data_IF_375340987502
#
_entry.id   IF_375340987502
#
_cell.length_a   1.000
_cell.length_b   1.000
_cell.length_c   1.000
_cell.angle_alpha   90.00
_cell.angle_beta   90.00
_cell.angle_gamma   90.00
#
_symmetry.space_group_name_H-M   'P 1'
#
loop_
_entity.id
_entity.type
_entity.pdbx_description
1 polymer ?
#
# COMPACT_ATOMS: atom_id res chain seq x y z
N UNK A 1 0.73 0.06 -7.64
CA UNK A 1 1.69 -0.59 -8.17
C UNK A 1 0.37 -0.86 -9.78
N UNK A 2 0.81 -0.72 -10.93
CA UNK A 2 2.10 -0.30 -11.40
C UNK A 2 2.04 1.50 -11.12
N UNK A 3 1.15 2.07 -11.17
CA UNK A 3 0.98 3.54 -10.99
C UNK A 3 1.08 3.97 -9.74
N UNK A 4 1.72 5.06 -9.08
CA UNK A 4 1.52 5.78 -8.04
C UNK A 4 0.47 7.30 -8.40
N UNK A 5 -0.45 7.42 -7.20
CA UNK A 5 -1.24 8.41 -7.12
C UNK A 5 -1.35 9.46 -5.90
N UNK A 6 -1.86 10.36 -6.26
CA UNK A 6 -2.13 11.39 -5.44
C UNK A 6 -2.91 12.78 -5.37
N UNK A 7 -3.96 12.78 -4.67
CA UNK A 7 -4.86 14.02 -5.25
C UNK A 7 -4.86 14.71 -4.10
N UNK A 8 -5.12 16.01 -4.26
CA UNK A 8 -5.45 17.37 -4.32
C UNK A 8 -5.78 18.11 -4.48
N UNK A 9 -5.99 19.43 -4.26
CA UNK A 9 -7.14 20.66 -4.59
C UNK A 9 -7.49 20.49 -6.19
N UNK A 10 -5.65 20.54 -6.85
CA UNK A 10 -5.72 20.72 -8.60
C UNK A 10 -5.83 19.54 -9.18
N UNK A 11 -6.02 18.42 -8.51
CA UNK A 11 -6.71 16.83 -9.39
C UNK A 11 -6.09 15.93 -8.87
N UNK A 12 -6.03 14.62 -9.57
CA UNK A 12 -5.46 13.32 -9.07
C UNK A 12 -4.22 13.76 -10.06
N UNK A 13 -2.99 13.99 -9.27
CA UNK A 13 -1.70 13.20 -9.99
C UNK A 13 -1.27 11.97 -10.13
N UNK A 14 -1.15 11.57 -11.39
CA UNK A 14 -0.75 10.01 -11.64
C UNK A 14 0.59 10.02 -12.09
N UNK A 15 0.93 9.09 -11.52
CA UNK A 15 2.50 8.84 -12.26
C UNK A 15 3.30 7.15 -12.06
N UNK A 16 3.59 6.63 -13.30
CA UNK A 16 4.43 5.78 -12.21
C UNK A 16 6.07 6.31 -12.16
N UNK A 17 5.80 5.24 -10.69
CA UNK A 17 6.68 5.53 -9.83
C UNK A 17 7.79 5.38 -9.89
N UNK A 18 9.59 6.51 -10.06
CA UNK A 18 10.66 6.00 -11.03
C UNK A 18 11.44 5.46 -10.02
N UNK A 19 12.64 4.43 -10.35
CA UNK A 19 13.15 3.58 -9.13
C UNK A 19 14.44 4.57 -9.40
N UNK A 20 14.92 4.94 -8.34
CA UNK A 20 16.19 5.44 -8.32
C UNK A 20 17.04 4.57 -8.05
N UNK A 21 18.12 4.36 -8.89
CA UNK A 21 19.39 3.39 -8.89
C UNK A 21 20.34 4.23 -8.41
N UNK A 22 20.83 4.12 -7.04
CA UNK A 22 22.17 4.96 -6.90
C UNK A 22 23.20 3.88 -7.02
N UNK A 23 24.14 4.21 -7.84
CA UNK A 23 25.39 3.54 -8.35
C UNK A 23 26.55 3.40 -7.04
N UNK A 24 26.11 3.29 -6.25
CA UNK A 24 27.61 2.40 -5.15
C UNK A 24 27.15 1.85 -3.83
N UNK A 25 27.20 0.95 -3.59
CA UNK A 25 27.54 0.00 -3.08
C UNK A 25 25.99 -0.20 -2.55
N UNK A 26 24.70 0.37 -2.60
CA UNK A 26 23.96 0.49 -1.42
C UNK A 26 22.49 0.71 -2.89
N UNK A 27 22.20 -0.47 -3.49
CA UNK A 27 20.97 0.05 -3.86
C UNK A 27 19.76 0.36 -3.44
N UNK A 28 19.72 1.86 -3.11
CA UNK A 28 17.94 2.73 -2.89
C UNK A 28 16.96 3.10 -3.87
N UNK A 29 15.91 2.43 -3.29
CA UNK A 29 14.82 2.47 -4.27
C UNK A 29 14.26 3.69 -3.71
N UNK A 30 14.16 4.82 -4.32
CA UNK A 30 13.47 6.30 -3.72
C UNK A 30 12.49 6.14 -4.18
N UNK A 31 11.47 5.79 -3.35
CA UNK A 31 9.67 5.90 -4.24
C UNK A 31 9.81 7.20 -3.95
N UNK A 32 8.92 8.03 -4.26
CA UNK A 32 8.49 9.22 -4.37
C UNK A 32 7.98 9.40 -3.35
N UNK A 33 8.35 11.08 -2.55
CA UNK A 33 8.00 11.08 -1.19
C UNK A 33 6.39 12.33 -1.87
N UNK A 34 5.52 12.28 -1.03
CA UNK A 34 4.26 12.96 -1.24
C UNK A 34 4.22 14.35 -1.72
N UNK A 35 5.78 15.06 -1.19
CA UNK A 35 5.95 16.05 -1.28
C UNK A 35 6.60 16.44 -2.82
N UNK A 36 7.21 15.50 -3.42
CA UNK A 36 7.52 15.56 -4.77
C UNK A 36 6.63 15.52 -6.04
N UNK A 37 5.38 14.44 -5.42
CA UNK A 37 3.89 13.91 -6.53
C UNK A 37 4.21 15.51 -7.55
N UNK A 38 3.70 16.17 -6.75
CA UNK A 38 3.36 17.88 -7.64
C UNK A 38 4.39 18.20 -8.72
N UNK A 39 5.62 17.94 -8.64
CA UNK A 39 6.76 18.05 -9.71
C UNK A 39 6.90 17.48 -10.33
N UNK A 40 6.97 15.83 -10.14
CA UNK A 40 7.60 15.06 -10.65
C UNK A 40 6.49 13.69 -11.28
N UNK A 41 5.42 14.48 -10.88
CA UNK A 41 4.04 13.36 -11.53
C UNK A 41 4.09 13.33 -13.22
N UNK A 42 3.47 12.33 -13.91
CA UNK A 42 3.52 12.22 -15.27
C UNK A 42 2.10 13.31 -15.66
N UNK A 43 1.21 13.15 -15.09
CA UNK A 43 -0.20 13.71 -15.25
C UNK A 43 -0.94 13.97 -14.33
N UNK A 44 -1.80 15.34 -14.24
CA UNK A 44 -3.16 15.87 -13.35
C UNK A 44 -3.96 15.34 -14.13
N UNK A 45 -5.01 14.28 -13.51
CA UNK A 45 -6.87 14.36 -14.15
C UNK A 45 -7.16 15.59 -13.03
N UNK A 46 -8.27 15.91 -13.93
CA UNK A 46 -8.79 16.89 -13.54
C UNK A 46 -10.09 17.12 -14.15
N UNK A 47 -10.93 18.21 -13.48
CA UNK A 47 -12.14 18.67 -14.31
C UNK A 47 -12.01 20.33 -14.94
N UNK A 48 -13.17 20.72 -15.35
CA UNK A 48 -13.24 22.21 -16.14
C UNK A 48 -13.58 23.00 -15.14
N UNK A 49 -13.73 22.65 -13.23
CA UNK A 49 -13.91 23.35 -12.31
C UNK A 49 -12.87 22.70 -11.15
N UNK A 50 -13.00 23.52 -10.04
CA UNK A 50 -11.63 23.54 -9.43
C UNK A 50 -12.53 22.57 -7.88
N UNK A 51 -11.45 21.85 -7.08
CA UNK A 51 -11.64 21.42 -6.54
C UNK A 51 -11.51 21.96 -5.13
N UNK A 52 -12.69 21.65 -4.17
CA UNK A 52 -12.98 21.91 -2.22
C UNK A 52 -12.17 21.13 -1.05
N UNK A 53 -12.01 20.07 -1.87
CA UNK A 53 -11.53 18.56 -1.18
C UNK A 53 -11.25 17.72 -1.70
N UNK A 54 -10.26 17.08 -1.09
CA UNK A 54 -9.97 15.63 -1.42
C UNK A 54 -10.16 14.48 -0.54
N UNK A 55 -11.15 13.57 -0.15
CA UNK A 55 -11.22 12.26 0.54
C UNK A 55 -11.35 10.92 -0.13
N UNK A 56 -10.95 10.38 0.63
CA UNK A 56 -11.15 8.80 0.31
C UNK A 56 -12.57 8.48 0.34
N UNK A 57 -13.88 7.79 -0.12
CA UNK A 57 -15.15 7.71 -0.38
C UNK A 57 -15.41 6.31 -0.02
N UNK A 58 -13.94 5.25 -0.39
CA UNK A 58 -14.62 3.89 -0.27
C UNK A 58 -12.82 2.99 -0.07
N UNK A 59 -12.71 1.98 0.44
CA UNK A 59 -11.71 1.46 0.60
C UNK A 59 -12.03 -0.12 1.29
N UNK A 60 -11.43 -0.81 -0.16
CA UNK A 60 -11.76 -2.42 0.12
C UNK A 60 -10.28 -2.68 0.58
N UNK A 61 -10.13 -4.19 0.15
CA UNK A 61 -8.56 -4.84 0.71
C UNK A 61 -7.52 -4.53 0.30
N UNK A 62 -7.91 -3.87 -1.47
CA UNK A 62 -6.77 -3.40 -2.05
C UNK A 62 -7.08 -2.70 -3.26
N UNK A 63 -8.30 -1.68 -3.13
CA UNK A 63 -9.22 -1.21 -3.88
C UNK A 63 -9.07 0.57 -3.16
N UNK A 64 -9.07 1.55 -3.91
CA UNK A 64 -9.31 2.65 -2.98
C UNK A 64 -10.51 3.76 -4.18
N UNK A 65 -11.44 4.24 -3.54
CA UNK A 65 -12.00 5.74 -4.38
C UNK A 65 -11.97 6.42 -3.62
N UNK A 66 -11.15 7.91 -4.38
CA UNK A 66 -11.04 8.85 -4.12
C UNK A 66 -11.83 9.87 -4.45
N UNK A 67 -12.38 10.82 -3.90
CA UNK A 67 -13.46 11.85 -4.65
C UNK A 67 -13.19 13.00 -4.45
N UNK A 68 -12.77 14.02 -5.52
CA UNK A 68 -12.69 15.53 -5.56
C UNK A 68 -13.70 16.42 -5.71
N UNK A 69 -14.34 16.66 -4.70
CA UNK A 69 -15.66 17.83 -4.77
C UNK A 69 -15.38 19.15 -5.53
N UNK A 70 -16.01 19.29 -6.15
CA UNK A 70 -16.13 21.06 -6.84
C UNK A 70 -15.95 21.64 -5.71
N UNK A 71 -15.37 22.78 -5.82
CA UNK A 71 -15.87 24.61 -4.75
C UNK A 71 -16.87 24.61 -4.29
N UNK A 72 -17.85 24.88 -5.60
CA UNK A 72 -18.74 25.62 -5.69
C UNK A 72 -20.44 24.89 -5.78
N UNK A 73 -20.06 23.39 -5.72
CA UNK A 73 -21.28 22.40 -5.91
C UNK A 73 -21.01 21.11 -5.78
N UNK A 74 -20.80 20.33 -4.53
CA UNK A 74 -20.53 18.99 -4.00
C UNK A 74 -21.03 18.01 -4.25
N UNK A 75 -22.22 18.13 -5.25
CA UNK A 75 -23.16 17.39 -5.94
C UNK A 75 -22.18 17.13 -7.37
N UNK A 76 -21.52 18.03 -7.66
CA UNK A 76 -19.98 17.67 -8.64
C UNK A 76 -18.91 17.25 -8.31
N UNK A 77 -18.07 15.98 -8.51
CA UNK A 77 -17.07 15.37 -8.25
C UNK A 77 -16.25 15.06 -9.15
N UNK A 78 -15.33 14.36 -9.37
CA UNK A 78 -14.62 13.43 -9.86
C UNK A 78 -13.77 12.20 -9.09
N UNK A 79 -14.66 11.26 -9.40
CA UNK A 79 -14.10 10.25 -8.29
C UNK A 79 -13.10 8.95 -9.32
N UNK A 80 -11.79 8.51 -8.44
CA UNK A 80 -11.03 8.18 -9.09
C UNK A 80 -10.74 6.64 -8.33
N UNK A 81 -11.05 5.69 -8.89
CA UNK A 81 -10.89 4.24 -8.41
C UNK A 81 -8.96 3.92 -8.72
N UNK A 82 -8.54 3.45 -7.61
CA UNK A 82 -7.23 2.82 -7.92
C UNK A 82 -7.16 1.70 -7.24
N UNK A 83 -6.59 0.60 -7.90
CA UNK A 83 -6.74 -0.78 -7.49
C UNK A 83 -4.93 -0.89 -7.53
N UNK A 84 -4.66 -1.70 -6.71
CA UNK A 84 -2.98 -2.33 -6.45
C UNK A 84 -3.31 -3.70 -7.29
N UNK A 85 -2.46 -3.45 -8.27
CA UNK A 85 -1.81 -4.57 -9.08
C UNK A 85 -2.57 -4.25 -10.98
N UNK A 86 -4.07 -3.73 -10.68
CA UNK A 86 -4.19 -3.50 -11.65
C UNK A 86 -3.65 -2.13 -12.67
N UNK A 87 -3.19 -2.34 -13.73
CA UNK A 87 -2.86 -1.70 -14.95
C UNK A 87 -3.61 -0.55 -14.92
N UNK A 88 -4.82 -0.32 -14.84
CA UNK A 88 -6.10 0.91 -14.92
C UNK A 88 -5.89 1.64 -13.90
N UNK A 89 -5.97 3.01 -13.78
CA UNK A 89 -7.13 4.02 -12.96
C UNK A 89 -8.34 4.18 -13.43
N UNK A 90 -9.54 4.83 -12.91
CA UNK A 90 -10.73 5.11 -13.48
C UNK A 90 -11.26 5.83 -13.09
N UNK A 91 -11.72 7.01 -13.89
CA UNK A 91 -12.00 8.22 -13.79
C UNK A 91 -13.82 8.34 -14.04
N UNK A 92 -14.50 9.25 -13.00
CA UNK A 92 -15.74 9.06 -13.62
C UNK A 92 -16.31 10.70 -12.61
N UNK A 93 -16.97 11.37 -13.66
CA UNK A 93 -17.38 12.49 -13.60
C UNK A 93 -19.20 12.09 -13.23
N UNK A 94 -19.34 12.95 -11.82
CA UNK A 94 -20.52 13.20 -11.37
C UNK A 94 -20.60 14.70 -11.42
N UNK A 95 -22.01 14.99 -12.58
CA UNK A 95 -22.87 16.13 -12.55
C UNK A 95 -21.81 16.92 -13.10
N UNK A 96 -21.02 16.32 -14.34
CA UNK A 96 -20.29 17.03 -15.71
C UNK A 96 -20.06 15.97 -16.59
N UNK A 97 -19.34 16.32 -17.12
CA UNK A 97 -18.52 16.01 -18.63
C UNK A 97 -17.39 16.39 -19.25
N UNK A 98 -16.61 16.66 -18.45
CA UNK A 98 -15.38 17.33 -18.88
C UNK A 98 -14.32 16.51 -17.47
N UNK A 99 -13.47 16.04 -18.62
CA UNK A 99 -12.09 15.71 -17.57
C UNK A 99 -10.68 16.77 -18.52
N UNK A 100 -9.89 16.85 -17.54
CA UNK A 100 -8.76 17.44 -18.42
C UNK A 100 -7.35 16.46 -18.02
N UNK A 101 -6.92 16.51 -19.27
CA UNK A 101 -4.96 16.21 -18.74
C UNK A 101 -4.30 16.61 -18.63
N UNK A 102 -3.88 17.12 -17.48
CA UNK A 102 -2.59 18.35 -17.49
C UNK A 102 -1.06 17.39 -17.44
N UNK A 103 -0.21 17.95 -17.86
CA UNK A 103 1.57 18.04 -17.59
C UNK A 103 1.96 18.85 -16.57
N UNK A 104 2.20 18.50 -15.46
CA UNK A 104 2.70 18.97 -14.49
C UNK A 104 4.34 19.49 -14.71
N UNK A 105 5.19 18.14 -15.24
CA UNK A 105 6.36 17.26 -15.39
C UNK A 105 6.60 18.73 -16.97
N UNK A 106 7.83 19.55 -16.99
CA UNK A 106 8.40 20.31 -17.88
C UNK A 106 9.08 19.15 -18.83
N UNK A 107 8.89 17.72 -18.73
CA UNK A 107 9.70 16.99 -19.58
C UNK A 107 8.67 16.66 -20.83
N UNK A 108 9.44 16.68 -22.02
CA UNK A 108 8.54 16.22 -23.16
C UNK A 108 7.71 15.07 -23.06
N UNK A 109 6.20 15.26 -23.72
CA UNK A 109 5.22 14.24 -24.10
C UNK A 109 4.58 14.83 -25.59
N UNK A 110 3.96 13.38 -25.97
CA UNK A 110 3.37 13.22 -27.27
C UNK A 110 2.14 12.53 -27.25
N UNK A 111 1.09 12.65 -27.84
CA UNK A 111 0.37 12.20 -28.23
C UNK A 111 0.98 10.83 -29.41
N UNK A 112 1.23 9.96 -29.15
CA UNK A 112 2.04 8.73 -29.85
C UNK A 112 1.14 8.38 -30.97
N UNK A 113 0.20 8.02 -30.67
CA UNK A 113 -1.05 7.27 -31.25
C UNK A 113 -2.64 7.51 -30.85
N UNK A 114 -3.46 7.63 -32.04
CA UNK A 114 -4.82 7.53 -31.95
C UNK A 114 -5.56 6.71 -32.70
N UNK A 115 -6.48 6.47 -32.66
CA UNK A 115 -7.72 5.35 -33.07
C UNK A 115 -8.31 6.31 -34.33
N UNK A 116 -8.80 7.54 -34.13
CA UNK A 116 -9.62 7.96 -35.34
C UNK A 116 -9.22 8.79 -36.15
N UNK A 117 -9.64 9.37 -37.37
CA UNK A 117 -9.28 10.05 -38.54
C UNK A 117 -8.74 11.27 -37.88
N UNK A 118 -9.00 12.04 -36.96
CA UNK A 118 -8.44 13.23 -36.24
C UNK A 118 -8.38 12.78 -34.97
N UNK A 119 -7.65 13.88 -33.78
CA UNK A 119 -7.24 13.48 -32.73
C UNK A 119 -8.79 14.07 -31.97
N UNK A 120 -9.30 14.71 -32.41
CA UNK A 120 -10.79 14.97 -31.71
C UNK A 120 -11.78 14.24 -31.63
N UNK A 121 -11.75 13.07 -32.64
CA UNK A 121 -12.56 12.11 -32.99
C UNK A 121 -12.11 10.38 -32.17
N UNK A 122 -10.99 10.65 -31.52
CA UNK A 122 -10.31 9.61 -31.00
C UNK A 122 -10.90 9.28 -29.68
N UNK A 123 -11.07 7.33 -29.48
CA UNK A 123 -11.63 7.36 -28.11
C UNK A 123 -10.66 6.31 -27.35
N UNK A 124 -9.47 6.27 -28.21
CA UNK A 124 -8.18 5.57 -28.22
C UNK A 124 -7.08 6.07 -28.34
N UNK A 125 -5.64 6.64 -27.22
CA UNK A 125 -4.69 7.55 -27.18
C UNK A 125 -3.87 6.55 -26.64
N UNK A 126 -2.55 6.55 -27.20
CA UNK A 126 -1.14 6.43 -26.45
C UNK A 126 -0.67 8.00 -26.14
N UNK A 127 -0.13 8.13 -25.05
CA UNK A 127 0.90 9.42 -24.98
C UNK A 127 2.35 9.03 -24.15
N UNK A 128 2.90 9.13 -24.75
CA UNK A 128 4.14 9.12 -24.70
C UNK A 128 4.84 10.05 -23.81
N UNK A 129 5.35 9.36 -22.66
CA UNK A 129 6.12 10.72 -21.84
C UNK A 129 7.56 10.13 -21.61
N UNK A 130 8.25 11.22 -22.20
CA UNK A 130 9.99 11.25 -21.78
C UNK A 130 10.17 10.88 -19.67
N UNK A 131 10.85 10.01 -19.61
CA UNK A 131 11.17 9.85 -18.05
C UNK A 131 12.69 10.36 -18.04
N UNK A 132 13.28 11.19 -17.42
CA UNK A 132 14.05 11.77 -17.42
C UNK A 132 15.18 11.21 -15.37
N UNK A 133 14.84 9.83 -15.46
CA UNK A 133 15.15 9.16 -14.32
C UNK A 133 16.48 8.46 -14.63
N UNK A 134 16.64 8.72 -16.08
CA UNK A 134 18.49 8.29 -16.86
C UNK A 134 19.40 9.05 -16.78
N UNK A 135 19.43 10.11 -15.89
CA UNK A 135 20.47 11.47 -15.62
C UNK A 135 21.25 9.88 -14.46
N UNK A 136 20.73 8.97 -13.97
CA UNK A 136 21.84 8.54 -12.84
C UNK A 136 21.70 6.94 -13.18
N UNK A 137 20.37 6.50 -14.08
CA UNK A 137 20.66 4.83 -14.71
C UNK A 137 21.18 4.31 -16.25
N UNK A 138 21.30 5.68 -16.83
CA UNK A 138 22.16 5.92 -18.03
C UNK A 138 20.83 5.01 -19.41
N UNK A 139 19.52 4.63 -18.75
CA UNK A 139 18.44 4.48 -19.57
C UNK A 139 17.68 6.07 -19.89
N UNK A 140 17.72 6.25 -21.53
CA UNK A 140 17.29 7.51 -21.96
C UNK A 140 15.54 6.80 -22.45
N UNK A 141 14.48 6.73 -21.53
CA UNK A 141 13.22 6.13 -21.67
C UNK A 141 11.80 6.91 -21.85
N UNK A 142 10.78 6.79 -22.52
CA UNK A 142 9.57 6.86 -22.18
C UNK A 142 8.95 5.78 -21.59
N UNK A 143 7.72 6.70 -20.74
CA UNK A 143 6.53 5.58 -20.40
C UNK A 143 5.62 6.04 -21.20
N UNK A 144 5.12 4.65 -21.70
CA UNK A 144 3.80 4.80 -22.19
C UNK A 144 2.39 4.92 -21.60
N UNK A 145 1.49 5.46 -21.86
CA UNK A 145 0.06 5.55 -21.55
C UNK A 145 -1.02 5.05 -22.43
N UNK A 146 -1.92 4.78 -22.11
CA UNK A 146 -3.20 4.56 -22.52
C UNK A 146 -3.85 5.32 -22.03
N UNK A 147 -5.10 5.88 -22.95
CA UNK A 147 -6.49 6.93 -22.60
C UNK A 147 -7.60 6.12 -22.96
N UNK A 148 -8.54 5.59 -22.60
CA UNK A 148 -9.59 5.21 -23.44
C UNK A 148 -10.45 5.52 -22.98
N UNK A 149 -11.64 5.91 -23.60
CA UNK A 149 -12.92 7.24 -23.87
C UNK A 149 -14.14 6.28 -24.21
N UNK A 150 -15.21 6.74 -23.93
CA UNK A 150 -16.39 6.41 -24.40
C UNK A 150 -16.54 6.79 -25.57
N UNK A 151 -17.49 5.99 -26.54
CA UNK A 151 -17.89 6.71 -28.44
C UNK A 151 -18.71 8.06 -28.25
N UNK A 152 -18.31 8.77 -29.41
CA UNK A 152 -18.41 9.96 -28.91
C UNK A 152 -17.90 11.49 -28.07
N UNK A 153 -16.73 10.62 -27.61
CA UNK A 153 -16.38 11.93 -27.18
C UNK A 153 -15.73 12.91 -27.91
N UNK A 154 -15.12 14.48 -27.40
CA UNK A 154 -14.38 15.06 -28.26
C UNK A 154 -13.32 15.33 -27.33
N UNK A 155 -11.93 15.27 -28.45
CA UNK A 155 -10.99 15.58 -27.69
C UNK A 155 -10.36 16.58 -27.95
N UNK A 156 -10.19 17.83 -27.32
CA UNK A 156 -9.05 18.86 -27.61
C UNK A 156 -7.55 18.89 -26.74
N UNK A 157 -6.75 19.99 -27.83
CA UNK A 157 -5.62 19.70 -27.26
C UNK A 157 -4.93 21.22 -27.60
N UNK A 158 -4.75 21.80 -26.56
CA UNK A 158 -4.17 23.43 -25.81
C UNK A 158 -2.90 23.33 -27.04
N UNK A 159 -2.20 24.49 -27.13
CA UNK A 159 -0.97 24.39 -27.96
C UNK A 159 0.04 23.70 -26.80
N UNK A 160 0.75 23.30 -26.97
CA UNK A 160 2.05 22.92 -26.42
C UNK A 160 2.82 23.80 -26.18
N UNK A 161 2.91 24.13 -24.57
CA UNK A 161 4.00 24.68 -23.86
C UNK A 161 5.40 24.81 -24.47
N UNK A 162 5.54 26.38 -24.86
CA UNK A 162 7.17 26.61 -25.33
C UNK A 162 8.20 26.18 -24.85
N UNK A 163 8.06 26.06 -23.41
CA UNK A 163 9.40 25.94 -22.25
C UNK A 163 10.10 24.64 -22.85
N UNK A 164 10.11 23.87 -23.58
CA UNK A 164 11.27 22.65 -24.04
C UNK A 164 10.40 22.57 -25.37
N UNK A 165 11.62 22.72 -26.52
CA UNK A 165 11.87 22.73 -27.51
C UNK A 165 11.17 21.36 -28.63
N UNK A 166 11.45 20.29 -27.54
CA UNK A 166 10.94 19.40 -28.38
C UNK A 166 9.80 18.45 -27.39
N UNK A 167 8.57 19.53 -26.71
CA UNK A 167 7.32 19.45 -26.22
C UNK A 167 6.58 18.97 -27.19
N UNK A 168 5.66 18.26 -27.62
CA UNK A 168 4.77 18.01 -28.99
C UNK A 168 3.28 18.40 -27.81
N UNK A 169 2.71 18.05 -26.78
CA UNK A 169 1.81 17.59 -26.33
C UNK A 169 1.41 18.91 -25.48
N UNK A 170 -0.09 20.03 -25.35
CA UNK A 170 -0.93 20.48 -24.93
C UNK A 170 -0.86 19.57 -23.42
N UNK A 171 -1.93 20.38 -22.80
CA UNK A 171 -3.10 19.58 -21.96
C UNK A 171 -4.07 18.99 -22.87
N UNK A 172 -4.77 17.93 -22.48
CA UNK A 172 -6.05 17.79 -23.27
C UNK A 172 -7.15 18.16 -22.59
N UNK A 173 -8.03 17.82 -22.92
CA UNK A 173 -9.60 17.66 -22.47
C UNK A 173 -10.52 16.96 -23.52
N UNK A 174 -11.17 16.30 -22.61
CA UNK A 174 -12.30 15.28 -23.32
C UNK A 174 -13.39 15.65 -22.56
N UNK A 175 -14.49 16.04 -23.53
CA UNK A 175 -15.83 16.12 -23.14
C UNK A 175 -16.11 15.09 -23.47
N UNK A 176 -17.20 14.29 -22.85
CA UNK A 176 -17.51 12.81 -22.95
C UNK A 176 -18.72 13.08 -22.74
N UNK A 177 -19.49 12.45 -23.69
CA UNK A 177 -21.48 11.84 -23.45
C UNK A 177 -21.56 12.27 -22.01
N UNK A 178 -22.57 12.91 -21.98
CA UNK A 178 -23.29 13.15 -20.31
C UNK A 178 -23.72 12.16 -19.84
N UNK A 179 -23.86 10.55 -20.60
CA UNK A 179 -24.63 9.21 -20.05
C UNK A 179 -23.43 8.40 -19.74
N UNK A 180 -22.21 8.75 -19.75
CA UNK A 180 -20.91 8.16 -20.08
C UNK A 180 -19.65 9.11 -19.63
N UNK A 181 -20.01 9.09 -18.57
CA UNK A 181 -19.05 10.33 -18.09
C UNK A 181 -18.08 9.70 -17.52
N UNK A 182 -17.13 8.92 -18.09
CA UNK A 182 -15.83 7.80 -17.72
C UNK A 182 -14.94 7.81 -18.26
N UNK A 183 -13.66 7.38 -18.16
CA UNK A 183 -12.72 7.15 -18.69
C UNK A 183 -11.75 6.20 -17.94
N UNK A 184 -10.99 5.72 -18.86
CA UNK A 184 -9.80 4.90 -18.21
C UNK A 184 -8.34 5.56 -18.65
N UNK A 185 -7.24 5.09 -17.86
CA UNK A 185 -6.03 5.22 -18.24
C UNK A 185 -5.42 4.14 -17.90
N UNK A 186 -4.59 3.49 -18.58
CA UNK A 186 -3.54 2.66 -17.88
C UNK A 186 -1.87 3.01 -18.50
N UNK A 187 -1.45 2.12 -17.73
CA UNK A 187 0.27 2.86 -17.85
C UNK A 187 0.20 1.56 -18.97
N UNK A 188 1.00 1.49 -19.74
CA UNK A 188 1.37 -0.09 -20.28
C UNK A 188 2.76 -0.55 -20.20
N UNK A 189 3.79 0.45 -20.55
CA UNK A 189 5.27 0.23 -20.37
C UNK A 189 6.40 1.05 -20.39
N UNK A 190 7.62 0.45 -20.16
CA UNK A 190 8.85 1.32 -20.38
C UNK A 190 9.24 0.92 -21.75
N UNK A 191 9.54 2.29 -22.33
CA UNK A 191 10.06 1.47 -23.87
C UNK A 191 11.38 0.48 -23.58
N UNK A 192 12.70 0.85 -22.76
CA UNK A 192 13.39 0.22 -22.68
C UNK A 192 14.35 0.06 -24.21
N UNK A 193 14.11 0.81 -25.09
CA UNK A 193 14.50 -0.17 -26.38
C UNK A 193 13.61 -0.36 -27.47
N UNK A 194 12.32 -0.47 -26.99
CA UNK A 194 11.14 -0.55 -27.88
C UNK A 194 10.42 0.35 -28.27
N UNK A 195 9.75 0.05 -29.08
CA UNK A 195 8.65 1.08 -30.31
C UNK A 195 7.57 1.19 -30.25
N UNK A 196 7.23 2.59 -30.29
CA UNK A 196 5.57 2.76 -30.02
C UNK A 196 4.72 1.61 -30.92
N UNK A 197 5.36 1.02 -32.05
CA UNK A 197 3.96 -0.02 -32.08
C UNK A 197 3.79 -1.19 -31.26
N UNK A 198 4.90 -1.46 -30.33
CA UNK A 198 5.21 -2.60 -29.15
C UNK A 198 3.92 -1.97 -27.74
N UNK A 199 3.91 -0.65 -28.08
CA UNK A 199 2.85 0.12 -26.83
C UNK A 199 1.83 -0.25 -27.41
N UNK A 200 1.22 0.27 -29.05
CA UNK A 200 0.40 -0.39 -29.32
C UNK A 200 -0.39 -1.80 -29.04
N UNK A 201 0.31 -3.03 -29.14
CA UNK A 201 0.02 -3.84 -29.07
C UNK A 201 -0.46 -4.32 -27.83
N UNK A 202 0.50 -3.82 -26.81
CA UNK A 202 -0.23 -3.58 -24.97
C UNK A 202 -1.32 -3.06 -25.35
N UNK A 203 -1.64 -1.60 -25.65
CA UNK A 203 -3.21 -0.87 -26.01
C UNK A 203 -4.08 -1.94 -26.15
N UNK A 204 -3.92 -2.88 -27.47
CA UNK A 204 -4.69 -3.30 -28.20
C UNK A 204 -5.25 -4.83 -27.27
N UNK A 205 -4.66 -5.43 -26.21
CA UNK A 205 -3.95 -6.38 -25.46
C UNK A 205 -4.94 -5.80 -24.35
N UNK A 206 -5.14 -4.59 -23.72
CA UNK A 206 -5.79 -4.21 -22.69
C UNK A 206 -7.12 -3.36 -22.94
N UNK A 207 -7.35 -3.21 -24.57
CA UNK A 207 -8.97 -2.54 -24.94
C UNK A 207 -9.90 -3.06 -24.00
N UNK A 208 -9.95 -4.32 -24.61
CA UNK A 208 -11.21 -5.16 -23.65
C UNK A 208 -11.83 -4.93 -22.64
N UNK A 209 -10.41 -5.05 -21.50
CA UNK A 209 -10.93 -4.65 -20.51
C UNK A 209 -10.93 -3.33 -19.80
N UNK A 210 -10.38 -2.33 -20.96
CA UNK A 210 -10.76 -0.74 -20.10
C UNK A 210 -11.85 -0.13 -19.91
N UNK A 211 -12.80 -0.73 -20.19
CA UNK A 211 -14.12 -0.21 -19.81
C UNK A 211 -14.40 -1.22 -18.43
N UNK A 212 -14.47 -2.29 -18.31
CA UNK A 212 -14.42 -3.24 -17.12
C UNK A 212 -14.14 -2.50 -16.02
N UNK A 213 -14.85 -1.26 -15.20
CA UNK A 213 -14.49 -0.99 -13.50
C UNK A 213 -14.23 -1.61 -13.10
N UNK A 214 -13.09 -2.00 -12.01
CA UNK A 214 -13.15 -2.77 -11.40
C UNK A 214 -14.11 -1.66 -9.57
N UNK A 215 -14.93 -2.25 -9.14
CA UNK A 215 -15.66 -1.61 -8.02
C UNK A 215 -15.49 -2.38 -6.35
N UNK A 216 -14.88 -3.49 -6.41
CA UNK A 216 -14.45 -4.18 -5.27
C UNK A 216 -13.34 -5.09 -5.37
N UNK A 217 -12.87 -5.87 -4.19
CA UNK A 217 -11.83 -6.53 -3.77
C UNK A 217 -12.18 -7.08 -2.38
N UNK A 218 -12.04 -8.65 -2.47
CA UNK A 218 -12.17 -9.20 -1.34
C UNK A 218 -11.24 -10.48 -1.57
N UNK A 219 -10.92 -10.69 -0.23
CA UNK A 219 -10.03 -11.95 -0.25
C UNK A 219 -10.91 -12.96 0.56
N UNK A 220 -11.17 -13.99 0.38
CA UNK A 220 -10.79 -15.38 0.92
C UNK A 220 -10.26 -16.51 1.40
N UNK A 221 -9.88 -17.15 2.66
CA UNK A 221 -9.15 -17.90 2.42
C UNK A 221 -9.87 -19.45 2.68
N UNK A 222 -9.08 -20.49 2.71
CA UNK A 222 -9.29 -21.81 3.58
C UNK A 222 -8.27 -22.58 4.10
N UNK A 223 -7.67 -23.31 5.15
CA UNK A 223 -6.31 -23.66 5.85
C UNK A 223 -7.33 -25.48 5.15
N UNK A 224 -6.41 -26.62 5.09
CA UNK A 224 -6.28 -27.90 5.03
C UNK A 224 -5.23 -28.06 5.72
N UNK A 225 -4.64 -28.44 7.23
CA UNK A 225 -3.59 -28.61 7.62
C UNK A 225 -3.01 -27.47 7.59
N UNK A 226 -1.45 -28.19 6.69
CA UNK A 226 -0.75 -26.64 6.67
C UNK A 226 -1.01 -25.57 5.59
N UNK A 227 -1.61 -26.56 4.34
CA UNK A 227 -2.47 -25.65 3.45
C UNK A 227 -3.26 -25.13 3.57
N UNK A 228 -2.75 -23.48 2.76
CA UNK A 228 -3.68 -22.29 2.46
C UNK A 228 -3.99 -21.80 1.53
N UNK A 229 -5.51 -21.99 1.42
CA UNK A 229 -5.25 -21.06 0.07
C UNK A 229 -6.30 -20.35 0.31
N UNK A 230 -5.27 -18.48 -0.56
CA UNK A 230 -6.47 -17.88 -0.49
C UNK A 230 -7.10 -17.69 -1.70
N UNK A 231 -7.76 -17.32 -2.39
CA UNK A 231 -8.63 -16.52 -3.08
C UNK A 231 -8.68 -14.70 -3.18
N UNK A 232 -8.31 -14.44 -4.48
CA UNK A 232 -8.62 -12.80 -4.38
C UNK A 232 -9.39 -12.59 -5.43
N UNK A 233 -10.52 -12.08 -5.06
CA UNK A 233 -11.51 -11.97 -5.90
C UNK A 233 -11.89 -10.15 -6.23
N UNK A 234 -12.12 -9.64 -7.12
CA UNK A 234 -12.61 -8.43 -8.00
C UNK A 234 -13.85 -8.67 -8.41
N UNK A 235 -14.74 -7.42 -8.00
CA UNK A 235 -15.97 -7.24 -8.64
C UNK A 235 -15.75 -6.28 -9.91
N UNK A 236 -16.53 -6.54 -10.97
CA UNK A 236 -16.26 -6.11 -12.15
C UNK A 236 -17.68 -5.36 -12.58
N UNK A 237 -17.94 -3.84 -12.76
CA UNK A 237 -18.57 -3.38 -13.43
C UNK A 237 -18.43 -2.99 -14.95
N UNK A 238 -19.38 -3.69 -15.83
CA UNK A 238 -19.05 -3.32 -17.60
C UNK A 238 -19.75 -2.04 -17.94
N UNK A 239 -18.97 -1.25 -18.49
CA UNK A 239 -19.74 -0.20 -18.65
C UNK A 239 -19.93 -0.49 -20.47
N UNK A 240 -20.92 0.21 -20.91
CA UNK A 240 -21.40 0.09 -22.11
C UNK A 240 -20.53 -0.29 -23.99
N UNK A 241 -19.09 0.20 -23.43
CA UNK A 241 -18.03 -0.01 -24.44
C UNK A 241 -17.18 -1.42 -24.06
N UNK A 242 -17.40 -2.07 -22.82
CA UNK A 242 -16.88 -3.63 -22.86
C UNK A 242 -17.10 -4.15 -23.51
N UNK A 243 -16.21 -4.98 -24.03
CA UNK A 243 -16.28 -6.19 -25.25
C UNK A 243 -15.80 -7.52 -24.75
N UNK A 244 -15.23 -7.70 -23.20
CA UNK A 244 -14.74 -8.75 -23.00
C UNK A 244 -15.69 -9.05 -21.04
N UNK A 245 -14.93 -10.42 -21.00
CA UNK A 245 -15.62 -10.54 -19.21
C UNK A 245 -14.12 -10.33 -18.66
N UNK A 246 -14.41 -10.13 -17.49
CA UNK A 246 -13.13 -9.75 -16.38
C UNK A 246 -12.45 -8.81 -16.51
N UNK A 247 -11.20 -8.28 -15.73
CA UNK A 247 -10.00 -7.55 -16.05
C UNK A 247 -8.62 -8.36 -16.47
N UNK A 248 -7.62 -7.18 -16.34
CA UNK A 248 -6.51 -7.30 -16.02
C UNK A 248 -5.68 -7.36 -14.73
N UNK A 249 -5.67 -8.44 -14.36
CA UNK A 249 -4.82 -8.31 -12.77
C UNK A 249 -3.39 -8.34 -12.94
N UNK A 250 -2.31 -7.86 -12.44
CA UNK A 250 -1.57 -7.81 -11.76
C UNK A 250 -1.15 -8.18 -10.84
N UNK A 251 -0.27 -9.54 -11.35
CA UNK A 251 0.27 -10.48 -10.06
C UNK A 251 1.45 -10.41 -9.65
N UNK A 252 1.85 -9.85 -8.64
CA UNK A 252 3.12 -10.06 -7.87
C UNK A 252 3.89 -11.64 -7.82
N UNK A 253 5.23 -11.21 -7.68
CA UNK A 253 6.37 -12.54 -7.55
C UNK A 253 5.75 -13.48 -5.95
N UNK A 254 5.78 -12.52 -4.96
CA UNK A 254 5.20 -13.76 -4.14
C UNK A 254 4.00 -14.12 -4.48
N UNK A 255 2.97 -13.57 -5.26
CA UNK A 255 1.40 -14.54 -5.35
C UNK A 255 2.18 -15.60 -6.54
N UNK A 256 2.52 -15.17 -7.90
CA UNK A 256 2.40 -15.97 -8.81
C UNK A 256 3.72 -17.14 -8.25
N UNK A 257 4.47 -17.00 -7.68
CA UNK A 257 5.58 -18.03 -6.95
C UNK A 257 4.76 -19.28 -6.47
N UNK A 258 3.17 -18.85 -5.81
CA UNK A 258 2.56 -19.85 -5.34
C UNK A 258 1.36 -20.16 -5.96
N UNK A 259 0.92 -19.81 -7.12
CA UNK A 259 0.44 -19.98 -8.39
C UNK A 259 0.42 -20.89 -9.37
N UNK A 260 -0.44 -21.88 -9.62
CA UNK A 260 0.18 -22.80 -10.38
C UNK A 260 -1.29 -23.14 -11.71
N UNK A 261 -1.13 -23.40 -12.91
CA UNK A 261 -2.31 -23.72 -14.08
C UNK A 261 -3.19 -22.10 -14.63
N UNK A 262 -2.26 -21.15 -14.23
CA UNK A 262 -2.48 -19.93 -14.85
C UNK A 262 -1.88 -19.36 -16.10
N UNK A 263 -2.81 -18.88 -17.19
CA UNK A 263 -1.86 -18.19 -18.22
C UNK A 263 -1.47 -17.24 -18.09
N UNK A 264 -0.62 -16.75 -18.34
CA UNK A 264 -0.40 -15.08 -18.00
C UNK A 264 -0.07 -14.64 -19.55
N UNK A 265 -0.44 -13.26 -19.57
CA UNK A 265 -0.26 -12.56 -20.97
C UNK A 265 1.46 -12.45 -21.21
N UNK A 266 1.89 -11.91 -22.40
CA UNK A 266 3.51 -12.20 -22.95
C UNK A 266 3.78 -10.79 -22.31
N UNK A 267 3.11 -9.77 -21.48
CA UNK A 267 3.51 -8.38 -20.90
C UNK A 267 3.63 -8.28 -19.63
N UNK A 268 4.66 -7.55 -18.93
CA UNK A 268 4.90 -7.83 -17.84
C UNK A 268 5.12 -6.04 -16.98
N UNK A 269 5.34 -5.86 -15.91
CA UNK A 269 5.67 -4.58 -15.61
C UNK A 269 6.82 -4.69 -14.56
N UNK A 270 8.10 -3.76 -14.49
CA UNK A 270 9.13 -3.23 -13.54
C UNK A 270 8.32 -2.46 -12.32
N UNK A 271 8.49 -3.46 -11.40
CA UNK A 271 7.84 -2.75 -10.27
C UNK A 271 8.89 -2.72 -8.94
N UNK A 272 8.67 -1.90 -8.18
CA UNK A 272 9.43 -2.00 -6.78
C UNK A 272 9.51 -3.34 -5.97
N UNK A 273 8.36 -4.01 -6.11
CA UNK A 273 8.42 -5.43 -5.36
C UNK A 273 8.94 -6.30 -6.79
N UNK A 274 9.27 -5.97 -7.61
CA UNK A 274 9.55 -7.30 -8.56
C UNK A 274 9.33 -7.35 -10.20
N UNK A 275 9.17 -7.98 -10.90
CA UNK A 275 8.19 -7.99 -12.02
C UNK A 275 7.26 -8.73 -11.57
N UNK A 276 6.21 -7.79 -12.08
CA UNK A 276 4.49 -7.77 -12.04
C UNK A 276 3.97 -8.55 -13.65
N UNK A 277 3.54 -9.79 -13.89
CA UNK A 277 2.80 -10.14 -14.62
C UNK A 277 1.20 -9.86 -14.70
N UNK A 278 0.71 -10.19 -15.87
CA UNK A 278 -0.65 -9.99 -15.89
C UNK A 278 -1.37 -10.83 -16.36
N UNK A 279 -2.69 -11.59 -15.87
CA UNK A 279 -3.39 -12.20 -15.90
C UNK A 279 -4.89 -12.20 -16.29
N UNK A 280 -5.71 -12.53 -16.87
CA UNK A 280 -7.28 -12.15 -17.44
C UNK A 280 -8.08 -12.56 -16.29
N UNK A 281 -8.73 -12.24 -15.81
CA UNK A 281 -10.05 -12.90 -14.96
C UNK A 281 -10.57 -11.62 -13.89
N UNK A 282 -11.35 -12.76 -13.54
CA UNK A 282 -12.10 -11.90 -12.31
C UNK A 282 -11.48 -12.70 -10.45
N UNK A 283 -10.51 -13.22 -10.60
CA UNK A 283 -10.22 -13.72 -9.86
C UNK A 283 -8.63 -14.89 -9.86
N UNK A 284 -7.93 -14.94 -8.55
CA UNK A 284 -7.04 -15.98 -8.74
C UNK A 284 -6.99 -16.19 -7.21
N UNK A 285 -6.27 -17.42 -7.33
CA UNK A 285 -5.85 -18.21 -6.27
C UNK A 285 -4.25 -18.37 -5.67
N UNK A 286 -3.87 -18.26 -4.57
CA UNK A 286 -2.66 -18.65 -4.17
C UNK A 286 -2.71 -19.71 -3.20
N UNK A 287 -1.70 -20.74 -3.65
CA UNK A 287 -1.51 -22.02 -2.22
C UNK A 287 0.09 -21.70 -1.70
N UNK A 288 -0.18 -21.54 -0.45
CA UNK A 288 0.95 -21.98 0.44
C UNK A 288 1.06 -22.69 1.22
N UNK A 289 2.36 -23.39 1.83
CA UNK A 289 2.42 -23.98 2.76
C UNK A 289 3.14 -23.29 4.05
N UNK A 290 1.35 -23.34 4.82
CA UNK A 290 1.74 -23.14 6.34
C UNK A 290 2.67 -23.67 7.64
N UNK A 291 4.24 -23.27 7.20
CA UNK A 291 5.25 -24.05 8.30
C UNK A 291 4.87 -24.51 9.56
N UNK A 292 3.88 -23.18 10.59
CA UNK A 292 3.96 -22.57 12.18
C UNK A 292 4.08 -21.19 12.05
N UNK A 293 4.15 -20.75 13.30
CA UNK A 293 4.89 -19.56 13.94
C UNK A 293 6.07 -20.60 14.63
N UNK A 294 7.17 -19.93 14.54
CA UNK A 294 8.19 -20.36 15.58
C UNK A 294 7.90 -19.83 16.51
N UNK A 295 7.13 -20.44 17.96
CA UNK A 295 6.53 -19.40 19.35
C UNK A 295 8.27 -19.16 19.79
N UNK A 296 9.47 -19.85 19.94
CA UNK A 296 10.77 -19.57 20.73
C UNK A 296 11.38 -19.71 19.59
N UNK A 297 12.43 -18.82 20.08
CA UNK A 297 13.80 -19.55 19.39
C UNK A 297 14.24 -20.92 19.25
N UNK A 298 15.43 -21.75 17.88
CA UNK A 298 15.37 -22.86 18.15
C UNK A 298 16.21 -23.04 19.06
N UNK A 299 16.51 -24.51 19.17
CA UNK A 299 17.00 -25.35 20.47
C UNK A 299 18.72 -24.70 20.70
N UNK A 300 19.48 -24.40 21.53
CA UNK A 300 20.88 -24.16 21.70
C UNK A 300 21.34 -25.57 21.86
N UNK A 301 22.63 -25.73 20.86
CA UNK A 301 23.58 -26.48 21.52
C UNK A 301 24.41 -26.29 22.69
N UNK A 302 24.38 -27.73 23.57
CA UNK A 302 24.83 -27.94 24.53
C UNK A 302 26.26 -27.05 25.28
N UNK A 303 27.59 -26.51 23.93
CA UNK A 303 28.37 -26.54 23.86
C UNK A 303 28.39 -24.70 24.67
N UNK A 304 26.79 -23.92 24.01
CA UNK A 304 27.00 -22.52 23.54
C UNK A 304 26.17 -22.00 25.49
N UNK A 305 25.33 -22.76 26.09
CA UNK A 305 24.35 -23.26 26.94
C UNK A 305 25.03 -21.87 28.24
N UNK A 306 26.38 -22.59 28.35
CA UNK A 306 27.04 -21.63 29.58
C UNK A 306 27.34 -20.14 28.73
N UNK A 307 27.77 -19.71 28.08
CA UNK A 307 27.85 -18.54 27.11
C UNK A 307 26.04 -17.89 27.23
N UNK A 308 25.18 -18.44 26.81
CA UNK A 308 23.94 -17.73 26.87
C UNK A 308 23.87 -17.41 28.43
N UNK A 309 23.80 -18.51 29.18
CA UNK A 309 23.65 -18.34 30.48
C UNK A 309 24.46 -16.82 31.11
N UNK A 310 25.16 -16.83 30.61
CA UNK A 310 26.54 -15.67 31.04
C UNK A 310 25.49 -14.00 30.74
N UNK A 311 25.18 -14.20 29.66
CA UNK A 311 24.57 -13.09 28.76
C UNK A 311 22.61 -12.94 29.51
N UNK A 312 22.33 -14.05 30.07
CA UNK A 312 21.17 -13.65 30.32
C UNK A 312 21.11 -13.19 32.16
N UNK A 313 22.44 -13.90 32.93
CA UNK A 313 23.01 -13.44 34.24
C UNK A 313 23.20 -11.98 33.74
N UNK A 314 23.99 -11.04 33.45
CA UNK A 314 24.28 -10.10 32.85
C UNK A 314 23.41 -8.99 32.80
N UNK A 315 22.33 -9.73 31.97
CA UNK A 315 20.94 -8.95 31.80
C UNK A 315 19.75 -8.91 33.13
N UNK A 316 19.96 -9.67 33.83
CA UNK A 316 19.23 -10.01 34.99
C UNK A 316 19.93 -9.14 36.21
N UNK A 317 21.42 -8.71 36.14
CA UNK A 317 21.75 -8.42 37.04
C UNK A 317 21.80 -6.53 36.74
N UNK A 318 21.50 -5.96 35.37
CA UNK A 318 22.09 -4.89 35.37
C UNK A 318 20.11 -4.34 34.64
N UNK A 319 19.43 -5.34 33.67
CA UNK A 319 18.15 -4.67 33.25
C UNK A 319 17.28 -5.09 33.86
N UNK A 320 17.09 -6.49 34.37
CA UNK A 320 15.72 -7.41 34.86
C UNK A 320 15.12 -6.64 35.85
N UNK A 321 13.73 -7.73 35.70
CA UNK A 321 13.12 -7.20 36.75
C UNK A 321 13.57 -6.56 37.95
N UNK A 322 12.44 -5.02 38.43
CA UNK A 322 12.82 -4.97 40.05
C UNK A 322 12.57 -6.75 41.05
N UNK A 323 12.29 -6.18 42.00
CA UNK A 323 12.25 -6.89 43.20
C UNK A 323 10.65 -6.84 43.61
N UNK A 324 10.31 -5.79 43.36
CA UNK A 324 8.61 -5.77 43.32
C UNK A 324 7.77 -6.13 41.73
N UNK A 325 7.84 -6.83 41.02
CA UNK A 325 8.11 -6.99 40.32
C UNK A 325 7.92 -6.06 38.99
N UNK A 326 8.38 -4.85 38.58
CA UNK A 326 8.86 -3.99 37.82
C UNK A 326 9.30 -4.89 36.19
N UNK A 327 8.76 -4.52 35.02
CA UNK A 327 9.13 -4.65 34.31
C UNK A 327 10.93 -5.04 34.27
N UNK A 328 11.60 -3.37 34.38
CA UNK A 328 12.68 -3.40 34.56
C UNK A 328 13.71 -2.82 35.46
N UNK A 329 14.79 -2.71 35.83
CA UNK A 329 15.53 -1.65 36.92
C UNK A 329 15.83 -0.70 35.98
N UNK A 330 15.77 -0.19 34.89
CA UNK A 330 16.25 0.31 33.99
C UNK A 330 14.81 1.38 34.00
N UNK A 331 16.12 2.84 34.04
CA UNK A 331 14.48 4.44 33.96
C UNK A 331 14.25 4.24 32.42
N UNK A 332 12.95 4.24 32.24
CA UNK A 332 13.19 4.61 30.63
C UNK A 332 11.28 5.70 30.53
N UNK A 333 11.39 6.07 29.67
CA UNK A 333 9.96 6.92 28.81
C UNK A 333 8.93 5.87 28.99
N UNK A 334 8.31 6.64 29.89
CA UNK A 334 7.23 5.40 29.71
C UNK A 334 5.59 5.78 28.44
N UNK A 335 5.89 5.49 27.49
CA UNK A 335 4.94 5.85 26.48
C UNK A 335 4.90 4.35 25.41
N UNK A 336 4.01 4.36 24.80
CA UNK A 336 3.72 2.99 23.95
C UNK A 336 4.99 2.46 23.16
N UNK A 337 6.36 3.31 22.64
CA UNK A 337 7.11 3.10 22.17
C UNK A 337 8.31 2.32 23.28
N UNK A 338 8.27 2.98 24.29
CA UNK A 338 9.67 2.61 24.76
C UNK A 338 9.13 1.27 26.01
N UNK A 339 8.37 1.58 25.77
CA UNK A 339 7.75 0.21 27.09
C UNK A 339 7.76 -0.76 26.11
N UNK A 340 6.94 -0.91 24.90
CA UNK A 340 6.80 -1.77 23.74
C UNK A 340 8.65 -2.16 23.97
N UNK A 341 9.39 -1.58 23.34
CA UNK A 341 10.40 -2.06 23.49
C UNK A 341 11.66 -3.18 24.74
N UNK A 342 10.76 -2.56 25.60
CA UNK A 342 10.84 -3.25 27.26
C UNK A 342 10.56 -4.81 27.17
N UNK A 343 9.00 -4.49 26.97
CA UNK A 343 8.68 -5.79 26.79
C UNK A 343 9.21 -6.88 25.70
N UNK A 344 9.12 -6.52 24.35
CA UNK A 344 10.12 -7.21 23.40
C UNK A 344 10.90 -8.04 23.92
N UNK A 345 12.47 -6.91 25.15
CA UNK A 345 14.02 -7.17 24.83
C UNK A 345 13.27 -8.42 26.24
N UNK A 346 12.49 -7.88 27.25
CA UNK A 346 12.06 -9.12 28.35
C UNK A 346 11.60 -10.03 27.87
N UNK A 347 10.87 -10.41 27.03
CA UNK A 347 10.39 -11.63 26.03
C UNK A 347 12.00 -12.51 25.54
N UNK A 348 12.47 -11.77 24.79
CA UNK A 348 13.79 -12.41 24.09
C UNK A 348 14.75 -13.13 25.09
N UNK A 349 14.46 -12.14 26.32
CA UNK A 349 15.88 -12.69 27.58
C UNK A 349 14.81 -14.00 28.44
N UNK A 350 14.10 -13.61 28.56
CA UNK A 350 12.88 -15.40 28.69
C UNK A 350 12.98 -16.38 28.27
N UNK A 351 12.99 -16.44 26.98
CA UNK A 351 12.91 -17.21 26.14
C UNK A 351 14.89 -18.09 26.35
N UNK A 352 15.16 -16.91 25.97
CA UNK A 352 16.90 -17.74 26.31
C UNK A 352 17.35 -18.06 27.74
N UNK A 353 16.54 -17.98 28.67
CA UNK A 353 16.83 -18.54 30.49
C UNK A 353 15.91 -19.62 30.12
N UNK A 354 14.40 -19.81 29.18
CA UNK A 354 14.01 -21.29 29.09
C UNK A 354 14.89 -21.91 28.00
N UNK A 355 15.81 -21.89 27.19
CA UNK A 355 16.58 -21.96 26.55
C UNK A 355 18.11 -22.84 26.90
N UNK A 356 18.24 -22.17 28.05
CA UNK A 356 19.22 -22.29 29.27
C UNK A 356 19.18 -23.42 30.04
N UNK A 357 17.50 -23.69 30.35
CA UNK A 357 16.51 -24.20 31.81
C UNK A 357 16.69 -23.19 32.90
N UNK A 358 16.94 -21.69 33.02
CA UNK A 358 17.23 -21.32 33.99
C UNK A 358 15.31 -20.82 34.19
N UNK A 359 14.58 -21.19 35.08
CA UNK A 359 13.45 -21.11 35.29
C UNK A 359 13.27 -20.10 35.94
N UNK A 360 14.57 -19.98 37.26
CA UNK A 360 13.77 -18.66 37.97
C UNK A 360 14.01 -17.35 37.23
N UNK A 361 15.30 -17.27 36.12
CA UNK A 361 15.18 -16.10 35.58
C UNK A 361 13.61 -15.66 34.74
N UNK A 362 13.84 -16.42 34.08
CA UNK A 362 12.41 -16.87 33.10
C UNK A 362 11.11 -16.95 33.91
N UNK A 363 10.75 -17.11 35.48
CA UNK A 363 9.49 -16.88 36.08
C UNK A 363 9.24 -14.92 36.30
N UNK A 364 10.88 -14.39 36.71
CA UNK A 364 11.01 -13.18 37.00
C UNK A 364 10.54 -12.32 36.00
N UNK A 365 10.72 -12.64 34.62
CA UNK A 365 10.38 -12.06 33.36
C UNK A 365 9.28 -11.65 33.16
N UNK A 366 8.56 -13.61 32.98
CA UNK A 366 7.34 -13.66 32.63
C UNK A 366 6.32 -12.36 33.73
N UNK A 367 6.63 -12.41 35.15
CA UNK A 367 6.23 -11.66 36.24
C UNK A 367 6.43 -10.68 35.88
N UNK A 368 7.16 -9.55 35.18
CA UNK A 368 7.13 -8.45 35.19
C UNK A 368 6.51 -8.55 33.94
N UNK A 369 6.64 -9.22 32.80
CA UNK A 369 5.74 -8.65 31.57
C UNK A 369 4.78 -8.91 31.51
N UNK A 370 3.95 -9.81 32.61
CA UNK A 370 2.62 -9.71 33.45
C UNK A 370 2.09 -8.62 34.07
N UNK A 371 2.53 -7.91 34.95
CA UNK A 371 2.55 -7.00 35.31
C UNK A 371 2.08 -5.35 34.80
N UNK A 372 3.43 -5.80 33.83
CA UNK A 372 3.42 -4.38 32.99
C UNK A 372 2.38 -4.24 31.62
N UNK A 373 1.62 -5.15 31.24
CA UNK A 373 0.82 -5.64 30.42
C UNK A 373 -0.68 -5.29 31.09
N UNK A 374 -0.80 -6.00 32.21
CA UNK A 374 -1.79 -5.78 33.40
C UNK A 374 -2.03 -4.07 33.83
N UNK A 375 -1.27 -3.48 34.10
CA UNK A 375 -1.09 -2.16 34.24
C UNK A 375 -1.67 -1.33 32.88
N UNK A 376 -1.04 -1.34 31.92
CA UNK A 376 -1.65 -0.88 30.47
C UNK A 376 -2.97 -1.23 30.20
N UNK A 377 -3.28 -2.73 30.39
CA UNK A 377 -4.42 -2.78 30.45
C UNK A 377 -5.14 -2.51 31.14
N UNK A 378 -5.46 -1.88 32.34
CA UNK A 378 -6.38 -1.44 33.14
C UNK A 378 -6.49 0.06 33.32
N UNK A 379 -7.61 0.63 33.30
CA UNK A 379 -7.32 2.08 33.09
C UNK A 379 -8.09 2.24 35.10
N UNK A 380 -7.20 2.93 36.04
CA UNK A 380 -7.18 3.06 37.50
C UNK A 380 -8.01 4.02 38.12
N UNK A 381 -7.94 5.09 36.76
CA UNK A 381 -8.92 6.77 37.57
C UNK A 381 -7.96 7.25 36.70
N UNK A 382 -8.66 8.93 37.13
CA UNK A 382 -7.82 10.39 36.97
C UNK A 382 -6.29 10.07 36.91
N UNK A 383 -5.82 9.56 38.24
CA UNK A 383 -4.41 10.13 38.03
C UNK A 383 -3.60 8.84 37.66
N UNK A 384 -4.15 7.58 36.66
CA UNK A 384 -3.30 6.43 36.20
C UNK A 384 -2.37 7.53 34.65
N UNK A 385 -1.00 6.39 35.00
CA UNK A 385 0.19 7.32 34.25
C UNK A 385 0.12 6.61 32.99
N UNK A 386 -0.44 5.29 32.64
CA UNK A 386 -0.65 4.62 31.73
C UNK A 386 -1.74 3.72 31.23
N UNK A 387 -2.47 3.98 30.34
CA UNK A 387 -3.32 2.65 30.22
C UNK A 387 -3.88 2.51 28.42
N UNK A 388 -4.44 1.86 27.80
CA UNK A 388 -5.09 1.97 26.60
C UNK A 388 -6.77 2.26 26.55
N UNK A 389 -7.15 3.32 26.25
CA UNK A 389 -8.66 3.56 26.03
C UNK A 389 -9.23 3.39 24.65
N UNK A 390 -10.34 2.92 24.79
CA UNK A 390 -10.81 3.27 23.57
C UNK A 390 -11.86 4.47 23.04
N UNK A 391 -11.63 5.06 21.71
CA UNK A 391 -12.06 6.33 21.23
C UNK A 391 -12.89 5.74 20.30
N UNK A 392 -14.41 6.44 20.91
CA UNK A 392 -15.88 5.84 20.42
C UNK A 392 -16.20 7.17 19.03
N UNK A 393 -15.14 8.08 19.13
CA UNK A 393 -15.63 8.92 17.71
C UNK A 393 -14.67 8.66 16.82
N UNK A 394 -13.63 8.03 17.05
CA UNK A 394 -12.62 7.68 15.70
C UNK A 394 -13.08 6.47 15.43
N UNK A 395 -13.62 5.78 16.59
CA UNK A 395 -13.40 3.78 16.70
C UNK A 395 -12.21 2.98 16.50
N UNK A 396 -11.00 3.60 16.93
CA UNK A 396 -9.95 2.69 17.39
C UNK A 396 -9.72 3.16 18.76
N UNK A 397 -8.72 1.54 19.09
CA UNK A 397 -8.11 1.97 20.83
C UNK A 397 -6.95 2.71 20.63
N UNK A 398 -6.28 3.62 21.47
CA UNK A 398 -5.59 4.34 21.83
C UNK A 398 -4.32 4.32 23.16
N UNK A 399 -2.74 4.26 23.02
CA UNK A 399 -2.49 3.80 24.56
C UNK A 399 -2.04 5.25 25.06
N UNK A 400 -1.90 5.68 26.04
CA UNK A 400 -1.63 6.81 26.72
C UNK A 400 -0.39 6.24 27.71
N UNK A 401 0.72 7.24 27.80
CA UNK A 401 0.47 7.98 27.12
C UNK A 401 1.58 8.16 25.56
N UNK A 402 0.66 8.68 24.65
CA UNK A 402 1.47 8.57 23.17
C UNK A 402 2.70 8.63 22.74
N UNK A 403 3.40 8.44 22.28
CA UNK A 403 4.79 8.19 21.63
C UNK A 403 4.35 8.70 19.65
N UNK A 404 5.44 9.31 19.66
CA UNK A 404 5.64 9.66 17.82
C UNK A 404 4.37 10.28 17.14
N UNK A 405 3.23 10.55 17.49
CA UNK A 405 1.83 10.90 17.38
C UNK A 405 0.80 9.51 17.32
N UNK A 406 1.32 8.74 17.92
CA UNK A 406 -0.01 7.61 17.89
C UNK A 406 -1.39 8.14 17.94
N UNK A 407 -1.60 8.98 18.75
CA UNK A 407 -2.70 9.51 18.99
C UNK A 407 -3.06 11.09 18.09
N UNK A 408 -2.67 11.43 17.90
CA UNK A 408 -3.05 12.90 17.19
C UNK A 408 -2.76 12.60 15.33
N UNK A 409 -1.60 11.81 14.93
CA UNK A 409 -1.52 11.49 13.83
C UNK A 409 -2.34 10.12 13.45
N UNK A 410 -2.92 9.24 14.72
CA UNK A 410 -2.91 7.74 13.93
C UNK A 410 -1.73 7.19 13.17
N UNK A 411 -0.30 7.12 13.34
CA UNK A 411 0.76 6.77 12.93
C UNK A 411 1.30 5.72 13.89
N UNK A 412 2.34 4.99 13.46
CA UNK A 412 3.08 3.88 14.03
C UNK A 412 2.14 2.76 14.89
N UNK A 413 0.53 2.67 14.65
CA UNK A 413 0.18 1.68 15.63
C UNK A 413 0.41 0.59 15.59
N UNK A 414 0.18 -0.74 14.45
CA UNK A 414 0.54 -1.91 14.53
C UNK A 414 2.03 -2.12 14.66
N UNK A 415 3.18 -0.80 14.62
CA UNK A 415 4.65 -1.10 15.18
C UNK A 415 4.25 -0.81 16.59
N UNK A 416 3.63 0.67 17.37
CA UNK A 416 4.01 0.18 18.80
C UNK A 416 3.03 -0.48 19.43
N UNK A 417 1.82 -0.60 19.07
CA UNK A 417 0.96 -2.01 19.49
C UNK A 417 1.13 -2.96 19.25
N UNK A 418 1.90 -3.38 18.11
CA UNK A 418 2.68 -4.93 18.02
C UNK A 418 3.18 -5.76 19.05
N UNK A 419 4.05 -4.79 19.74
CA UNK A 419 4.86 -4.97 20.63
C UNK A 419 3.94 -5.66 21.84
N UNK A 420 2.92 -5.26 22.31
CA UNK A 420 2.16 -5.57 23.67
C UNK A 420 1.32 -7.26 22.94
N UNK A 421 0.64 -6.46 21.73
CA UNK A 421 0.69 -8.40 21.39
C UNK A 421 1.64 -9.50 21.99
N UNK A 422 2.52 -9.02 20.73
CA UNK A 422 3.74 -10.34 21.00
C UNK A 422 4.15 -10.55 22.27
N UNK A 423 3.90 -9.51 23.44
CA UNK A 423 4.21 -9.85 24.68
C UNK A 423 3.06 -10.17 25.36
N UNK A 424 1.56 -10.30 25.03
CA UNK A 424 0.33 -10.91 25.59
C UNK A 424 0.30 -12.65 24.61
N UNK A 425 0.40 -13.01 23.76
CA UNK A 425 0.67 -13.78 23.09
C UNK A 425 1.80 -14.89 23.64
N UNK A 426 3.08 -14.08 24.20
CA UNK A 426 4.50 -14.74 24.49
C UNK A 426 3.33 -15.15 26.30
N UNK A 427 2.65 -14.27 26.90
CA UNK A 427 2.20 -14.50 28.02
C UNK A 427 1.27 -15.78 28.02
N UNK A 428 0.24 -15.70 26.87
CA UNK A 428 -0.59 -16.94 26.79
C UNK A 428 0.01 -17.91 26.72
N UNK A 429 0.96 -18.56 25.91
CA UNK A 429 1.97 -19.81 26.20
C UNK A 429 1.97 -20.56 27.36
N UNK A 430 2.17 -19.65 28.38
CA UNK A 430 2.41 -19.84 29.83
C UNK A 430 1.75 -19.67 30.89
N UNK A 431 0.89 -18.57 30.65
CA UNK A 431 -0.50 -18.24 31.35
C UNK A 431 -1.55 -18.22 30.78
N UNK A 432 -2.52 -19.16 30.75
CA UNK A 432 -3.91 -19.01 29.90
C UNK A 432 -5.03 -18.06 30.31
N UNK A 433 -5.12 -17.78 31.91
CA UNK A 433 -5.58 -17.39 32.84
C UNK A 433 -5.63 -15.92 33.01
N UNK A 434 -4.26 -15.51 32.41
CA UNK A 434 -4.11 -13.72 32.37
C UNK A 434 -4.62 -13.30 31.17
N UNK A 435 -4.31 -14.44 30.05
CA UNK A 435 -5.13 -14.09 28.50
C UNK A 435 -6.84 -14.02 28.55
N UNK A 436 -7.22 -14.94 29.71
CA UNK A 436 -8.57 -14.84 29.50
C UNK A 436 -9.28 -13.55 30.41
N UNK A 437 -8.40 -12.88 31.15
CA UNK A 437 -8.46 -11.49 32.15
C UNK A 437 -8.70 -10.77 31.05
N UNK A 438 -7.64 -10.47 30.38
CA UNK A 438 -7.55 -9.31 29.37
C UNK A 438 -7.96 -9.69 27.71
N UNK A 439 -8.92 -10.79 27.12
CA UNK A 439 -8.98 -10.93 26.12
C UNK A 439 -9.55 -10.05 25.45
N UNK A 440 -10.90 -9.24 25.93
CA UNK A 440 -11.31 -7.90 25.33
C UNK A 440 -10.32 -6.58 24.78
N UNK A 441 -9.71 -6.59 25.47
CA UNK A 441 -8.51 -5.33 25.47
C UNK A 441 -7.33 -6.13 24.32
N UNK A 442 -6.56 -7.02 24.39
CA UNK A 442 -5.80 -7.61 23.49
C UNK A 442 -6.46 -7.53 21.94
N UNK A 443 -7.97 -8.56 22.12
CA UNK A 443 -8.75 -8.42 20.75
C UNK A 443 -8.80 -6.86 19.96
N UNK A 444 -9.13 -5.89 20.75
CA UNK A 444 -9.42 -4.88 20.35
C UNK A 444 -7.62 -3.61 19.98
N UNK A 445 -6.23 -4.40 20.20
CA UNK A 445 -5.29 -3.91 20.36
C UNK A 445 -4.83 -4.18 18.58
#
# INVERSE_FOLDING_TARGET
IPMAYCGNTNGMYVSKPSTLIIKDTYTQTVVMSMNSMGTMSDFIVGTDYTFASTKVDKSDEWLTDVVMENANDSSQYLKTTMVQGSPFAYFQVEGGNTITLQRPRTLPSEVAYYNGTTLEDSTQLIIRVYDNADLISGYSDYDYYAVYLPEGTKVSQADATAKYADNKMGDLTFTLPSDRAYMSMAWLMESNGKKDADAQEVKDAFAPYAYNFITGTKTSFTQNGAEIKTTYKYTVDKKAESTADGTVMGILPHQYKNMSGYDYMDYTARTIRGTMKYLIGDSYQTTLQYTGILPTLPGIDESDKATLQGYVNDFMDVHGPTDDGGLTKESYEVNTYDTGKKLNRAIQVMEAAEACGDTQSADKLLKGIENELADWFTADGEDDDKYFYYDKEVGSLFGFPQAYYTVDGMTDHHFHYGYFVNAAAQVAMRDAEFIKKYENVINEI
#
